data_IF_134961942909
#
_entry.id   IF_134961942909
#
_cell.length_a   1.000
_cell.length_b   1.000
_cell.length_c   1.000
_cell.angle_alpha   90.00
_cell.angle_beta   90.00
_cell.angle_gamma   90.00
#
_symmetry.space_group_name_H-M   'P 1'
#
loop_
_entity.id
_entity.type
_entity.pdbx_description
1 polymer ?
#
# COMPACT_ATOMS: atom_id res chain seq x y z
N UNK A 1 34.94 -12.06 35.44
CA UNK A 1 34.29 -10.57 35.75
C UNK A 1 33.09 -10.26 34.48
N UNK A 2 33.46 -10.22 33.09
CA UNK A 2 33.04 -9.36 31.94
C UNK A 2 31.87 -9.77 31.67
N UNK A 3 32.01 -11.51 31.98
CA UNK A 3 30.55 -12.35 30.89
C UNK A 3 29.24 -12.13 31.83
N UNK A 4 29.31 -11.96 33.19
CA UNK A 4 28.26 -11.89 33.89
C UNK A 4 27.52 -10.12 33.43
N UNK A 5 28.03 -9.19 33.26
CA UNK A 5 27.83 -7.76 32.91
C UNK A 5 27.10 -8.13 31.63
N UNK A 6 27.51 -8.61 30.83
CA UNK A 6 27.12 -9.18 29.72
C UNK A 6 25.59 -9.48 29.59
N UNK A 7 25.86 -10.51 29.97
CA UNK A 7 24.22 -10.97 30.35
C UNK A 7 23.64 -10.62 31.07
N UNK A 8 23.63 -10.14 32.07
CA UNK A 8 22.61 -8.72 32.59
C UNK A 8 21.83 -7.97 31.74
N UNK A 9 23.50 -6.89 31.09
CA UNK A 9 22.44 -6.25 30.21
C UNK A 9 21.68 -6.77 28.65
N UNK A 10 22.34 -7.74 28.12
CA UNK A 10 20.96 -8.52 27.08
C UNK A 10 20.21 -9.03 27.54
N UNK A 11 19.81 -9.72 28.68
CA UNK A 11 18.06 -9.68 29.49
C UNK A 11 17.60 -8.19 30.25
N UNK A 12 18.19 -7.38 30.45
CA UNK A 12 17.48 -6.68 30.79
C UNK A 12 16.66 -5.63 29.62
N UNK A 13 17.36 -5.75 28.33
CA UNK A 13 17.33 -5.05 26.94
C UNK A 13 16.23 -5.92 26.28
N UNK A 14 16.12 -7.66 26.70
CA UNK A 14 15.25 -8.28 26.32
C UNK A 14 13.63 -8.20 27.30
N UNK A 15 14.27 -8.19 27.90
CA UNK A 15 12.84 -7.78 29.38
C UNK A 15 12.26 -6.43 28.73
N UNK A 16 13.20 -5.11 28.18
CA UNK A 16 12.51 -3.56 28.02
C UNK A 16 11.94 -3.78 26.51
N UNK A 17 12.31 -4.58 25.52
CA UNK A 17 11.95 -5.01 23.95
C UNK A 17 10.59 -5.89 24.49
N UNK A 18 10.43 -6.87 25.45
CA UNK A 18 9.16 -7.08 25.53
C UNK A 18 7.80 -6.77 26.11
N UNK A 19 8.29 -5.77 27.42
CA UNK A 19 7.89 -4.61 27.52
C UNK A 19 6.96 -3.62 26.63
N UNK A 20 8.03 -3.27 25.56
CA UNK A 20 7.39 -2.23 24.79
C UNK A 20 6.63 -3.16 23.60
N UNK A 21 6.89 -4.55 23.23
CA UNK A 21 6.06 -5.41 22.57
C UNK A 21 4.33 -5.07 23.19
N UNK A 22 4.38 -5.89 24.60
CA UNK A 22 3.40 -6.20 25.35
C UNK A 22 2.52 -4.34 25.41
N UNK A 23 3.11 -3.50 25.81
CA UNK A 23 2.69 -1.72 25.81
C UNK A 23 2.33 -1.76 24.03
N UNK A 24 2.60 -1.92 23.23
CA UNK A 24 2.31 -1.76 21.48
C UNK A 24 1.13 -2.76 21.57
N UNK A 25 0.70 -3.99 22.03
CA UNK A 25 -0.29 -4.62 21.18
C UNK A 25 -1.31 -4.69 22.31
N UNK A 26 -1.31 -4.06 23.67
CA UNK A 26 -2.64 -3.06 23.84
C UNK A 26 -2.72 -2.27 23.80
N UNK A 27 -2.28 -1.39 23.05
CA UNK A 27 -1.96 -0.46 22.70
C UNK A 27 -3.19 -0.35 21.34
N UNK A 28 -2.85 -1.11 20.44
CA UNK A 28 -3.34 -1.91 19.43
C UNK A 28 -4.58 -2.49 19.42
N UNK A 29 -4.81 -3.12 20.81
CA UNK A 29 -6.31 -3.00 21.03
C UNK A 29 -7.20 -2.27 21.39
N UNK A 30 -6.39 -1.28 22.47
CA UNK A 30 -7.57 -0.19 22.81
C UNK A 30 -7.93 0.39 21.57
N UNK A 31 -6.64 0.63 20.70
CA UNK A 31 -7.53 1.90 19.21
C UNK A 31 -8.61 0.59 18.78
N UNK A 32 -8.62 -0.93 18.51
CA UNK A 32 -9.72 -1.04 17.63
C UNK A 32 -10.93 -1.11 18.60
N UNK A 33 -11.13 -1.27 19.87
CA UNK A 33 -12.28 -1.23 20.26
C UNK A 33 -12.85 -0.15 20.77
N UNK A 34 -12.39 1.07 20.25
CA UNK A 34 -13.27 2.00 20.60
C UNK A 34 -13.45 3.10 19.04
N UNK A 35 -12.50 2.19 18.22
CA UNK A 35 -13.28 2.08 16.32
C UNK A 35 -14.33 1.46 16.69
N UNK A 36 -15.20 0.83 17.37
CA UNK A 36 -16.60 0.36 17.10
C UNK A 36 -17.51 1.07 17.36
N UNK A 37 -16.96 1.63 18.31
CA UNK A 37 -18.77 1.92 19.39
C UNK A 37 -18.55 3.78 18.88
N UNK A 38 -18.26 4.95 18.03
CA UNK A 38 -18.40 6.14 18.10
C UNK A 38 -18.34 6.01 16.42
N UNK A 39 -19.65 6.04 15.99
CA UNK A 39 -20.42 6.72 14.93
C UNK A 39 -20.73 7.97 15.21
N UNK A 40 -20.50 8.98 14.94
CA UNK A 40 -20.71 10.80 15.59
C UNK A 40 -20.19 11.20 16.43
N UNK A 41 -19.17 12.27 16.52
CA UNK A 41 -18.84 13.29 17.53
C UNK A 41 -16.93 13.60 16.97
N UNK A 42 -17.17 14.72 16.30
CA UNK A 42 -16.45 15.72 16.37
C UNK A 42 -15.15 16.07 16.57
N UNK A 43 -13.91 16.49 16.29
CA UNK A 43 -13.44 17.00 14.74
C UNK A 43 -12.01 17.75 14.60
N UNK A 44 -10.73 17.07 14.57
CA UNK A 44 -9.67 18.15 14.29
C UNK A 44 -9.78 18.15 12.50
N UNK A 45 -9.81 19.63 12.18
CA UNK A 45 -10.21 19.99 11.07
C UNK A 45 -8.87 20.53 9.94
N UNK A 46 -8.61 19.76 8.76
CA UNK A 46 -7.72 20.01 7.97
C UNK A 46 -8.46 21.42 7.11
N UNK A 47 -8.06 22.47 6.43
CA UNK A 47 -8.46 23.15 5.24
C UNK A 47 -7.86 23.78 4.80
N UNK A 48 -7.78 24.50 3.42
CA UNK A 48 -6.22 24.85 2.40
C UNK A 48 -6.75 26.32 2.60
N UNK A 49 -5.86 27.41 2.83
CA UNK A 49 -6.07 28.89 2.20
C UNK A 49 -4.80 29.42 1.02
N UNK A 50 -4.92 30.19 0.26
CA UNK A 50 -6.86 30.71 0.03
C UNK A 50 -7.48 28.97 -0.39
N UNK A 51 -8.73 29.19 -0.41
CA UNK A 51 -9.38 28.00 -1.18
C UNK A 51 -9.73 28.27 -2.56
N UNK A 52 -9.38 29.14 -3.06
CA UNK A 52 -9.15 28.73 -4.65
C UNK A 52 -8.13 30.00 -5.27
N UNK A 53 -7.28 29.16 -5.93
CA UNK A 53 -6.49 30.06 -6.91
C UNK A 53 -6.61 30.03 -8.60
N UNK A 54 -6.04 31.17 -8.77
CA UNK A 54 -5.71 31.80 -10.31
C UNK A 54 -4.74 32.04 -10.89
N UNK A 55 -3.51 31.34 -11.44
CA UNK A 55 -2.42 31.56 -11.99
C UNK A 55 -2.01 31.34 -13.67
N UNK A 56 -0.99 32.22 -14.02
CA UNK A 56 -0.60 31.80 -15.31
C UNK A 56 0.30 30.75 -15.15
N UNK A 57 0.65 30.10 -16.29
CA UNK A 57 1.73 29.20 -16.95
C UNK A 57 2.43 29.96 -16.53
N UNK A 58 3.44 29.04 -15.76
CA UNK A 58 5.06 29.23 -15.82
C UNK A 58 5.16 30.33 -14.18
N UNK A 59 3.77 30.43 -13.60
CA UNK A 59 4.04 31.56 -12.62
C UNK A 59 4.17 30.22 -11.38
N UNK A 60 4.57 30.53 -10.06
CA UNK A 60 4.54 29.61 -8.96
C UNK A 60 3.76 31.04 -8.00
N UNK A 61 3.06 29.54 -6.83
CA UNK A 61 1.97 29.85 -6.12
C UNK A 61 1.98 29.17 -4.62
N UNK A 62 1.67 29.64 -3.84
CA UNK A 62 2.10 29.16 -2.12
C UNK A 62 0.62 28.70 -2.02
N UNK A 63 0.11 27.37 -1.48
CA UNK A 63 -0.79 26.82 -0.86
C UNK A 63 -0.40 26.63 0.61
N UNK A 64 -1.66 27.36 1.36
CA UNK A 64 -1.20 26.51 3.19
C UNK A 64 -2.26 25.64 3.67
N UNK A 65 -1.64 24.88 3.79
CA UNK A 65 -2.21 23.60 4.80
C UNK A 65 -2.41 24.23 6.25
N UNK A 66 -4.01 24.60 6.90
CA UNK A 66 -4.04 24.31 8.45
C UNK A 66 -4.41 23.51 8.81
N UNK A 67 -4.53 23.12 10.01
CA UNK A 67 -4.86 22.12 11.64
C UNK A 67 -5.67 22.92 12.53
N UNK A 68 -7.08 22.94 12.29
CA UNK A 68 -7.73 23.17 13.37
C UNK A 68 -7.81 22.21 14.61
N UNK A 69 -7.17 22.04 15.38
CA UNK A 69 -7.18 21.07 16.49
C UNK A 69 -8.83 20.93 17.40
N UNK A 70 -8.96 22.18 17.11
CA UNK A 70 -10.41 22.12 18.30
C UNK A 70 -10.96 21.22 17.77
N UNK A 71 -11.91 20.45 19.07
CA UNK A 71 -12.32 19.55 19.10
C UNK A 71 -14.03 19.97 20.27
N UNK A 72 -15.34 20.15 19.11
CA UNK A 72 -16.07 20.66 19.71
C UNK A 72 -16.55 19.55 20.98
N UNK A 73 -16.76 20.15 22.13
CA UNK A 73 -17.32 18.88 23.45
C UNK A 73 -16.29 18.32 23.67
N UNK A 74 -14.80 18.45 23.21
CA UNK A 74 -14.33 17.49 23.66
C UNK A 74 -12.50 18.61 23.90
N UNK A 75 -12.54 19.23 24.42
CA UNK A 75 -11.61 20.65 25.09
C UNK A 75 -10.60 20.06 26.11
N UNK A 76 -10.80 18.76 26.62
CA UNK A 76 -9.70 17.74 26.72
C UNK A 76 -9.10 17.39 26.67
N UNK A 77 -8.60 17.34 25.34
CA UNK A 77 -7.66 16.75 23.90
C UNK A 77 -7.35 17.09 23.36
N UNK A 78 -5.92 16.75 22.84
CA UNK A 78 -4.51 17.40 22.61
C UNK A 78 -4.09 16.94 21.49
N UNK A 79 -3.88 17.62 20.06
CA UNK A 79 -3.43 16.77 19.12
C UNK A 79 -1.82 16.89 18.99
N UNK A 80 -1.56 15.68 18.68
CA UNK A 80 0.21 15.80 19.06
C UNK A 80 0.58 15.49 18.00
N UNK A 81 0.15 14.47 16.99
CA UNK A 81 0.72 14.32 15.70
C UNK A 81 -0.42 14.50 14.44
N UNK A 82 -0.14 14.54 13.36
CA UNK A 82 -0.94 14.08 12.02
C UNK A 82 0.03 13.56 10.90
N UNK A 83 -0.50 12.63 10.16
CA UNK A 83 -0.32 11.88 9.06
C UNK A 83 -1.34 12.15 7.52
N UNK A 84 -0.95 12.77 6.68
CA UNK A 84 -1.98 13.48 5.20
C UNK A 84 -1.31 12.98 3.97
N UNK A 85 -2.26 13.07 3.01
CA UNK A 85 -1.70 12.69 1.80
C UNK A 85 -2.46 13.97 0.79
N UNK A 86 -1.96 14.49 -0.06
CA UNK A 86 -2.28 15.38 -0.67
C UNK A 86 -2.19 15.21 -1.97
N UNK A 87 -3.09 15.24 -2.80
CA UNK A 87 -3.21 15.04 -4.14
C UNK A 87 -3.71 16.28 -5.31
N UNK A 88 -2.89 15.98 -6.41
CA UNK A 88 -2.66 17.24 -7.48
C UNK A 88 -2.53 16.67 -8.77
N UNK A 89 -3.46 17.55 -9.58
CA UNK A 89 -3.29 17.45 -11.27
C UNK A 89 -2.04 17.76 -11.88
N UNK A 90 -1.50 16.42 -11.83
CA UNK A 90 0.31 16.12 -12.51
C UNK A 90 0.85 16.66 -13.68
N UNK A 91 -0.32 16.75 -14.53
CA UNK A 91 -0.22 17.45 -15.98
C UNK A 91 -0.23 19.12 -15.76
N UNK A 92 -0.64 19.75 -14.51
CA UNK A 92 -1.08 20.96 -14.81
C UNK A 92 0.06 21.38 -13.39
N UNK A 93 0.20 21.01 -12.48
CA UNK A 93 1.24 21.33 -11.25
C UNK A 93 2.45 20.65 -11.24
N UNK A 94 3.17 20.70 -10.80
CA UNK A 94 4.27 20.43 -10.18
C UNK A 94 4.65 21.31 -8.61
N UNK A 95 5.13 19.63 -7.88
CA UNK A 95 5.22 20.95 -6.57
C UNK A 95 6.58 21.20 -6.65
N UNK A 96 6.94 22.67 -6.37
CA UNK A 96 8.80 22.77 -5.80
C UNK A 96 9.09 22.77 -4.86
N UNK A 97 8.72 23.50 -3.63
CA UNK A 97 8.75 22.62 -2.32
C UNK A 97 7.68 22.77 -1.14
N UNK A 98 7.52 21.92 -0.63
CA UNK A 98 7.01 21.30 1.21
C UNK A 98 7.79 21.96 2.07
N UNK A 99 7.04 22.48 3.02
CA UNK A 99 8.10 23.27 4.07
C UNK A 99 6.60 23.29 5.64
N UNK A 100 7.38 22.13 6.35
CA UNK A 100 6.40 21.73 7.38
C UNK A 100 6.15 23.22 8.37
N UNK A 101 4.97 23.48 8.77
CA UNK A 101 4.44 24.50 9.52
C UNK A 101 4.77 23.97 11.10
N UNK A 102 3.92 25.28 11.52
CA UNK A 102 4.85 25.33 13.10
C UNK A 102 3.67 24.94 13.74
N UNK A 103 3.06 24.63 13.39
CA UNK A 103 2.00 24.33 14.60
C UNK A 103 2.56 23.46 15.61
N UNK A 104 3.27 22.61 15.74
CA UNK A 104 4.25 21.80 16.60
C UNK A 104 5.32 22.58 17.38
N UNK A 105 5.64 23.93 16.66
CA UNK A 105 7.20 23.99 16.71
C UNK A 105 7.37 25.37 17.70
N UNK A 106 5.99 26.17 17.81
CA UNK A 106 5.97 27.37 19.34
C UNK A 106 6.05 27.14 20.23
N UNK A 107 5.74 25.50 21.01
CA UNK A 107 5.69 24.76 21.57
C UNK A 107 6.92 24.18 22.43
N UNK A 108 7.85 23.67 21.66
CA UNK A 108 9.08 23.10 21.47
C UNK A 108 10.52 23.68 22.02
N UNK A 109 10.71 25.43 22.69
CA UNK A 109 11.55 25.55 23.14
C UNK A 109 12.17 25.67 24.15
N UNK A 110 11.72 24.83 25.07
CA UNK A 110 11.60 24.81 26.25
C UNK A 110 11.97 23.50 27.73
N UNK A 111 11.71 22.43 26.40
CA UNK A 111 12.19 20.48 27.40
C UNK A 111 13.07 20.13 26.77
N UNK A 112 14.31 19.59 26.99
CA UNK A 112 15.52 18.53 26.60
C UNK A 112 14.93 17.41 26.25
N UNK A 113 13.76 16.97 26.42
CA UNK A 113 13.01 15.70 26.10
C UNK A 113 11.74 15.21 25.08
N UNK A 114 12.23 16.53 23.82
CA UNK A 114 11.47 16.44 23.18
C UNK A 114 11.47 15.72 21.67
N UNK A 115 11.06 14.84 21.16
CA UNK A 115 11.41 14.12 19.85
C UNK A 115 10.77 14.46 18.88
N UNK A 116 11.21 15.50 17.33
CA UNK A 116 10.16 15.62 16.52
C UNK A 116 10.05 14.94 15.43
N UNK A 117 8.74 14.55 15.22
CA UNK A 117 8.85 13.37 14.16
C UNK A 117 8.12 14.22 12.96
N UNK A 118 8.73 13.70 11.95
CA UNK A 118 9.05 14.44 10.88
C UNK A 118 8.64 13.66 9.32
N UNK A 119 7.85 13.57 8.32
CA UNK A 119 8.23 12.12 7.10
C UNK A 119 7.11 13.46 6.10
N UNK A 120 8.34 13.69 4.70
CA UNK A 120 7.83 14.17 3.84
C UNK A 120 8.11 13.68 2.53
N UNK A 121 6.96 13.08 1.66
CA UNK A 121 7.78 12.45 0.41
C UNK A 121 7.14 13.24 -0.86
N UNK A 122 7.63 13.44 -1.45
CA UNK A 122 7.19 14.53 -2.79
C UNK A 122 7.40 12.97 -3.86
N UNK A 123 5.78 13.28 -4.98
CA UNK A 123 6.05 12.08 -5.86
C UNK A 123 5.10 13.40 -6.87
N UNK A 124 5.98 14.10 -7.80
CA UNK A 124 5.52 15.30 -8.70
C UNK A 124 4.93 13.72 -10.16
N UNK A 125 5.49 13.10 -10.24
CA UNK A 125 4.86 11.97 -11.62
C UNK A 125 3.89 11.51 -10.86
N UNK A 126 3.38 11.08 -9.82
CA UNK A 126 2.31 10.74 -9.24
C UNK A 126 1.18 11.69 -9.17
N UNK A 127 1.72 12.91 -8.75
CA UNK A 127 0.55 13.96 -8.28
C UNK A 127 0.59 14.13 -7.24
N UNK A 128 1.19 13.20 -6.04
CA UNK A 128 1.11 13.28 -4.41
C UNK A 128 2.20 14.12 -4.00
N UNK A 129 1.58 14.22 -2.22
CA UNK A 129 2.82 14.50 -1.78
C UNK A 129 2.03 14.10 -0.01
N UNK A 130 3.09 13.32 0.25
CA UNK A 130 2.68 12.92 1.95
C UNK A 130 3.46 13.63 2.73
N UNK A 131 2.90 14.21 3.92
CA UNK A 131 3.15 14.85 4.90
C UNK A 131 2.73 14.41 6.77
N UNK A 132 4.07 13.52 7.18
CA UNK A 132 3.42 13.75 8.50
C UNK A 132 3.89 14.57 9.68
N UNK A 133 3.81 14.76 10.30
CA UNK A 133 4.45 15.52 11.71
C UNK A 133 4.02 15.58 13.19
N UNK A 134 4.43 15.48 13.93
CA UNK A 134 3.99 15.45 15.12
C UNK A 134 5.46 15.82 16.49
N UNK A 135 4.95 15.18 17.82
CA UNK A 135 6.04 15.29 18.37
C UNK A 135 5.64 13.99 19.84
N UNK A 136 7.10 13.60 20.17
CA UNK A 136 7.19 12.54 21.00
C UNK A 136 7.56 13.17 22.36
N UNK A 137 7.35 13.21 23.25
CA UNK A 137 7.65 13.25 24.60
C UNK A 137 8.66 11.92 25.43
N UNK A 138 9.62 12.35 25.79
CA UNK A 138 10.35 11.29 26.86
C UNK A 138 10.50 11.76 27.92
N UNK A 139 9.76 13.02 28.99
CA UNK A 139 9.67 13.24 30.14
C UNK A 139 8.33 12.51 30.89
N UNK A 140 8.94 12.11 32.28
CA UNK A 140 7.90 11.26 33.20
C UNK A 140 6.58 12.68 33.68
N UNK A 141 6.37 13.56 32.50
CA UNK A 141 5.08 14.60 32.64
C UNK A 141 4.53 14.19 31.29
N UNK A 142 3.57 13.50 30.95
CA UNK A 142 3.60 13.22 30.07
C UNK A 142 1.85 14.79 29.35
N UNK A 143 1.21 15.00 29.76
CA UNK A 143 1.09 15.91 29.81
C UNK A 143 1.05 17.81 29.60
N UNK A 144 2.49 17.67 30.10
CA UNK A 144 3.48 18.90 29.32
C UNK A 144 3.80 18.48 27.80
N UNK A 145 3.11 17.58 27.64
CA UNK A 145 3.21 17.57 25.90
C UNK A 145 3.04 18.38 25.22
N UNK A 146 3.81 18.76 23.81
CA UNK A 146 3.59 19.88 22.69
C UNK A 146 2.44 19.30 21.96
N UNK A 147 1.38 20.00 22.03
CA UNK A 147 0.32 19.52 21.70
C UNK A 147 -0.44 21.19 20.78
N UNK A 148 -0.88 20.67 19.29
CA UNK A 148 -1.43 22.11 19.02
C UNK A 148 -2.83 22.11 19.30
N UNK A 149 -2.69 23.46 19.93
CA UNK A 149 -4.20 23.98 20.91
C UNK A 149 -5.08 24.83 20.50
N UNK A 150 -4.52 25.40 19.08
CA UNK A 150 -5.10 26.27 18.47
C UNK A 150 -4.42 26.13 17.37
N UNK A 151 -5.47 26.91 16.14
CA UNK A 151 -5.66 26.89 14.41
C UNK A 151 -4.15 26.93 14.42
N UNK A 152 -3.42 26.67 13.25
CA UNK A 152 -1.66 26.61 13.27
C UNK A 152 -1.73 26.10 11.83
N UNK A 153 -0.71 26.32 11.04
CA UNK A 153 0.21 26.38 9.75
C UNK A 153 0.54 24.82 10.13
N UNK A 154 -0.07 23.36 9.21
CA UNK A 154 0.33 22.30 8.93
C UNK A 154 1.60 22.27 8.66
N UNK A 155 1.45 22.72 7.10
CA UNK A 155 2.44 22.76 5.66
C UNK A 155 2.35 23.86 5.13
N UNK A 156 3.43 24.07 4.51
CA UNK A 156 3.41 25.18 3.29
C UNK A 156 3.71 24.73 1.85
N UNK A 157 2.49 24.70 0.90
CA UNK A 157 3.48 23.87 -0.27
C UNK A 157 3.53 25.07 -1.20
N UNK A 158 4.62 25.08 -2.00
CA UNK A 158 4.77 26.16 -3.82
C UNK A 158 4.99 24.87 -4.66
N UNK A 159 3.74 25.67 -5.52
CA UNK A 159 3.33 25.04 -7.06
C UNK A 159 3.94 25.87 -7.74
N UNK A 160 4.51 24.79 -8.56
CA UNK A 160 4.78 26.08 -10.44
C UNK A 160 3.73 25.82 -11.36
N UNK A 161 2.81 26.35 -12.18
CA UNK A 161 1.90 25.81 -12.94
C UNK A 161 2.59 25.69 -14.18
N UNK A 162 2.21 24.49 -14.45
CA UNK A 162 2.75 23.61 -16.06
C UNK A 162 2.45 24.62 -16.96
N UNK A 163 3.25 24.83 -18.15
CA UNK A 163 2.85 25.28 -19.44
C UNK A 163 1.40 24.70 -20.01
N UNK A 164 0.28 25.67 -20.23
CA UNK A 164 -1.02 24.80 -21.37
C UNK A 164 -1.31 25.77 -21.67
N UNK A 165 -1.81 25.36 -23.08
CA UNK A 165 -2.41 25.93 -23.83
C UNK A 165 -4.46 25.99 -23.54
N UNK A 166 -4.65 27.32 -23.41
CA UNK A 166 -6.28 28.02 -22.76
C UNK A 166 -6.35 27.53 -21.24
N UNK A 167 -7.70 27.77 -21.04
CA UNK A 167 -8.23 27.55 -19.54
C UNK A 167 -7.73 26.20 -19.66
N UNK A 168 -7.08 25.85 -18.44
CA UNK A 168 -7.66 24.24 -17.43
C UNK A 168 -8.09 25.08 -15.97
N UNK A 169 -8.69 24.06 -15.76
CA UNK A 169 -9.31 23.98 -14.22
C UNK A 169 -8.81 22.13 -13.87
N UNK A 170 -8.38 22.42 -12.24
CA UNK A 170 -8.07 21.10 -11.99
C UNK A 170 -8.45 21.32 -9.97
N UNK A 171 -7.95 20.03 -9.04
CA UNK A 171 -8.36 20.34 -7.77
C UNK A 171 -7.52 19.93 -6.93
N UNK A 172 -6.50 20.52 -5.92
CA UNK A 172 -5.75 20.06 -4.95
C UNK A 172 -6.83 19.59 -3.81
N UNK A 173 -6.36 18.14 -3.67
CA UNK A 173 -7.46 17.54 -2.34
C UNK A 173 -6.69 16.92 -1.36
N UNK A 174 -7.08 16.68 -0.15
CA UNK A 174 -6.28 15.66 0.73
C UNK A 174 -7.01 14.77 0.45
N UNK A 175 -6.48 13.47 0.81
CA UNK A 175 -7.27 11.79 0.67
C UNK A 175 -7.44 11.25 2.06
N UNK A 176 -9.29 11.54 2.09
CA UNK A 176 -9.61 11.31 3.15
C UNK A 176 -9.12 9.94 3.85
N UNK A 177 -8.34 8.99 2.67
CA UNK A 177 -8.29 7.69 3.50
C UNK A 177 -6.69 7.26 3.99
N UNK A 178 -6.08 8.46 3.61
CA UNK A 178 -4.88 8.79 3.97
C UNK A 178 -4.08 9.96 4.89
N UNK A 179 -5.39 10.35 5.62
CA UNK A 179 -6.03 11.33 7.23
C UNK A 179 -5.48 10.56 8.38
N UNK A 180 -4.34 10.24 9.39
CA UNK A 180 -4.43 10.46 10.65
C UNK A 180 -4.10 11.71 11.52
N UNK A 181 -4.89 11.50 12.95
CA UNK A 181 -4.36 12.10 13.63
C UNK A 181 -4.16 11.63 14.64
N UNK A 182 -2.92 11.88 15.75
CA UNK A 182 -3.09 11.40 17.46
C UNK A 182 -3.53 12.56 18.14
N UNK A 183 -4.01 12.01 19.43
CA UNK A 183 -4.32 12.92 20.31
C UNK A 183 -3.77 12.36 21.73
N UNK A 184 -3.28 12.86 22.42
CA UNK A 184 -3.28 13.10 24.23
C UNK A 184 -4.28 13.10 24.75
N UNK A 185 -4.70 12.39 26.12
CA UNK A 185 -5.75 12.12 26.59
C UNK A 185 -6.99 11.45 26.54
N UNK A 186 -6.71 10.89 25.31
CA UNK A 186 -7.57 9.50 25.01
C UNK A 186 -7.06 8.50 25.32
N UNK A 187 -7.17 7.65 25.30
CA UNK A 187 -7.45 5.71 25.22
C UNK A 187 -7.08 5.42 23.29
N UNK A 188 -7.45 6.35 22.52
CA UNK A 188 -8.39 6.43 21.77
C UNK A 188 -8.35 6.94 20.61
N UNK A 189 -7.43 7.38 19.44
CA UNK A 189 -7.22 7.74 18.27
C UNK A 189 -7.75 7.66 17.39
N UNK A 190 -8.63 8.75 17.50
CA UNK A 190 -9.88 9.01 16.38
C UNK A 190 -10.03 10.10 15.78
N UNK A 191 -9.39 10.47 14.49
CA UNK A 191 -10.49 11.77 14.05
C UNK A 191 -11.27 11.18 12.59
N UNK A 192 -12.51 11.49 12.53
CA UNK A 192 -13.38 11.37 11.48
C UNK A 192 -13.37 12.66 10.77
N UNK A 193 -13.56 12.45 9.49
CA UNK A 193 -13.57 13.70 8.55
C UNK A 193 -15.39 13.58 7.63
N UNK A 194 -15.59 14.41 8.32
CA UNK A 194 -17.45 14.49 8.04
C UNK A 194 -17.30 15.18 6.48
N UNK A 195 -15.77 16.07 6.08
CA UNK A 195 -15.85 16.81 5.18
C UNK A 195 -14.38 17.39 4.61
N UNK A 196 -14.59 16.69 3.01
CA UNK A 196 -12.97 16.74 2.48
C UNK A 196 -12.84 17.99 1.98
N UNK A 197 -11.40 18.24 2.37
CA UNK A 197 -10.85 19.96 2.29
C UNK A 197 -10.47 19.90 1.00
N UNK A 198 -10.71 20.43 0.07
CA UNK A 198 -10.23 20.62 -1.27
C UNK A 198 -10.21 22.06 -1.57
N UNK A 199 -9.16 22.15 -2.80
CA UNK A 199 -8.71 23.96 -3.53
C UNK A 199 -9.59 23.71 -4.80
N UNK A 200 -10.00 24.91 -5.64
CA UNK A 200 -10.27 24.93 -7.02
C UNK A 200 -9.35 25.77 -7.24
N UNK A 201 -8.75 24.94 -8.71
CA UNK A 201 -7.54 26.06 -9.19
C UNK A 201 -8.15 26.16 -10.81
N UNK A 202 -7.26 27.74 -11.36
CA UNK A 202 -7.23 27.66 -12.70
C UNK A 202 -6.26 28.77 -13.30
N UNK A 203 -5.54 28.15 -14.11
CA UNK A 203 -4.67 28.40 -15.42
C UNK A 203 -5.18 28.91 -16.00
N UNK A 204 -4.76 30.05 -16.78
CA UNK A 204 -5.34 31.30 -17.35
C UNK A 204 -4.31 31.84 -18.08
N UNK A 205 -4.25 31.48 -19.33
CA UNK A 205 -3.77 32.79 -19.98
C UNK A 205 -4.09 33.79 -20.58
N UNK A 206 -3.79 35.56 -19.90
CA UNK A 206 -4.11 36.67 -20.14
C UNK A 206 -5.03 36.18 -21.66
N UNK A 207 -5.89 36.75 -21.74
CA UNK A 207 -6.76 37.27 -22.95
C UNK A 207 -6.15 37.88 -23.63
N UNK A 208 -6.13 38.61 -25.13
CA UNK A 208 -5.57 39.63 -25.92
C UNK A 208 -6.90 40.30 -25.55
N UNK A 209 -6.24 41.80 -25.39
CA UNK A 209 -7.24 42.33 -24.88
C UNK A 209 -8.06 42.85 -26.46
N UNK A 210 -9.15 42.41 -26.74
CA UNK A 210 -9.50 43.48 -28.02
C UNK A 210 -9.58 45.10 -27.73
N UNK A 211 -8.57 45.48 -28.39
CA UNK A 211 -8.58 47.41 -28.24
C UNK A 211 -9.88 47.30 -29.01
N UNK A 212 -10.68 48.52 -28.39
CA UNK A 212 -12.33 48.51 -29.48
C UNK A 212 -12.12 49.41 -30.77
N UNK A 213 -12.67 48.65 -31.41
CA UNK A 213 -12.66 49.25 -33.05
C UNK A 213 -13.88 50.58 -33.49
N UNK A 214 -12.49 51.50 -34.19
CA UNK A 214 -12.88 52.66 -34.50
C UNK A 214 -14.26 52.74 -35.31
N UNK A 215 -15.71 53.43 -35.10
CA UNK A 215 -16.69 53.61 -35.48
C UNK A 215 -16.70 54.45 -37.23
N UNK A 216 -17.24 54.09 -38.31
CA UNK A 216 -17.36 54.52 -39.75
C UNK A 216 -18.47 55.12 -39.76
N UNK A 217 -18.20 56.60 -39.82
CA UNK A 217 -19.06 57.40 -40.68
C UNK A 217 -19.85 56.94 -42.31
N UNK A 218 -20.87 57.65 -42.47
CA UNK A 218 -21.44 57.11 -43.77
C UNK A 218 -21.55 57.28 -45.15
N UNK A 219 -22.28 56.65 -46.37
CA UNK A 219 -22.62 57.48 -47.67
C UNK A 219 -21.94 57.88 -48.69
N UNK A 220 -22.33 57.15 -49.98
CA UNK A 220 -23.43 57.17 -50.50
C UNK A 220 -22.75 56.16 -51.87
N UNK A 221 -24.14 55.55 -52.66
CA UNK A 221 -24.69 55.07 -53.94
C UNK A 221 -24.12 55.74 -55.29
N UNK A 222 -24.38 55.10 -56.53
CA UNK A 222 -25.17 54.05 -56.68
C UNK A 222 -25.09 53.02 -58.01
N UNK A 223 -26.20 52.06 -58.58
CA UNK A 223 -26.21 51.55 -59.37
C UNK A 223 -24.98 50.71 -60.78
N UNK A 224 -25.14 50.12 -61.30
CA UNK A 224 -26.60 49.15 -61.64
C UNK A 224 -26.77 47.65 -62.66
N UNK A 225 -27.63 46.98 -62.32
CA UNK A 225 -27.49 45.29 -62.89
C UNK A 225 -27.60 45.31 -64.20
N UNK A 226 -27.76 44.15 -65.02
CA UNK A 226 -28.50 43.09 -65.77
C UNK A 226 -28.35 41.60 -65.47
N UNK A 227 -29.30 41.29 -64.91
CA UNK A 227 -29.74 39.81 -65.14
C UNK A 227 -29.79 38.83 -67.07
N UNK A 228 -29.89 37.59 -66.57
CA UNK A 228 -31.21 36.97 -66.87
C UNK A 228 -30.92 35.55 -66.32
N UNK A 229 -32.55 35.24 -65.81
CA UNK A 229 -33.43 33.95 -65.98
C UNK A 229 -32.99 32.70 -65.49
N UNK A 230 -33.17 31.87 -64.34
CA UNK A 230 -34.52 31.07 -64.75
C UNK A 230 -34.44 29.44 -64.73
N UNK A 231 -34.19 28.73 -64.14
CA UNK A 231 -34.92 27.58 -63.95
C UNK A 231 -34.92 26.11 -62.95
N UNK A 232 -35.48 26.03 -62.23
CA UNK A 232 -35.70 24.95 -61.47
C UNK A 232 -36.10 23.35 -62.10
N UNK A 233 -35.67 22.63 -61.69
CA UNK A 233 -36.61 21.54 -61.19
C UNK A 233 -35.80 20.68 -59.87
N UNK A 234 -36.14 20.54 -58.67
CA UNK A 234 -37.35 19.07 -57.87
C UNK A 234 -36.41 18.19 -57.77
N UNK A 235 -35.81 17.89 -56.50
CA UNK A 235 -35.09 16.82 -55.91
C UNK A 235 -35.43 15.35 -56.10
N UNK A 236 -34.07 14.60 -56.24
CA UNK A 236 -34.02 13.22 -56.48
C UNK A 236 -33.57 12.50 -55.40
N UNK A 237 -34.58 11.72 -54.65
CA UNK A 237 -34.00 11.02 -53.20
C UNK A 237 -33.32 9.51 -53.77
N UNK A 238 -31.62 9.65 -53.11
CA UNK A 238 -30.51 8.62 -53.07
C UNK A 238 -31.07 7.93 -51.94
N UNK A 239 -31.09 6.75 -52.16
CA UNK A 239 -31.18 5.68 -51.38
C UNK A 239 -30.25 5.24 -50.75
N UNK A 240 -30.18 5.15 -49.46
CA UNK A 240 -29.01 4.40 -48.57
C UNK A 240 -28.58 3.30 -48.53
N UNK A 241 -27.37 2.87 -48.45
CA UNK A 241 -26.99 1.32 -48.43
C UNK A 241 -27.16 1.30 -46.81
N UNK A 242 -28.07 -0.38 -46.73
CA UNK A 242 -28.23 -0.86 -45.91
C UNK A 242 -26.80 -1.28 -45.27
N UNK A 243 -26.35 -1.52 -43.63
CA UNK A 243 -25.16 -1.71 -43.08
C UNK A 243 -25.03 -3.45 -43.18
N UNK A 244 -24.24 -3.91 -44.05
CA UNK A 244 -24.34 -5.42 -43.98
C UNK A 244 -23.26 -5.49 -42.63
N UNK A 245 -23.98 -6.46 -42.03
CA UNK A 245 -24.03 -7.48 -40.73
C UNK A 245 -21.81 -8.23 -40.94
N UNK A 246 -21.65 -7.82 -40.71
CA UNK A 246 -19.69 -8.53 -40.91
C UNK A 246 -19.96 -9.23 -39.43
N UNK A 247 -19.80 -10.45 -39.71
CA UNK A 247 -19.41 -11.60 -38.61
C UNK A 247 -17.99 -11.25 -38.04
N UNK A 248 -18.33 -11.07 -36.70
CA UNK A 248 -16.73 -10.78 -35.57
C UNK A 248 -15.74 -11.81 -36.07
N UNK A 249 -15.11 -11.42 -36.13
CA UNK A 249 -13.48 -12.56 -36.39
C UNK A 249 -13.17 -12.85 -34.85
N UNK A 250 -13.56 -13.75 -34.91
CA UNK A 250 -13.05 -14.75 -33.82
C UNK A 250 -11.81 -13.99 -33.32
N UNK A 251 -11.30 -13.86 -32.31
CA UNK A 251 -9.78 -13.18 -31.25
C UNK A 251 -8.73 -14.79 -32.36
N UNK A 252 -7.86 -14.46 -32.80
CA UNK A 252 -6.79 -15.40 -33.30
C UNK A 252 -5.88 -15.22 -31.66
N UNK A 253 -5.77 -16.78 -31.57
CA UNK A 253 -4.87 -16.27 -30.22
C UNK A 253 -3.46 -15.84 -30.49
N UNK A 254 -3.41 -14.68 -29.95
CA UNK A 254 -2.26 -13.52 -29.88
C UNK A 254 -0.79 -14.53 -29.74
N UNK A 255 -0.40 -14.77 -30.54
CA UNK A 255 0.98 -15.34 -30.43
C UNK A 255 2.21 -15.27 -29.05
N UNK A 256 2.29 -15.52 -28.41
CA UNK A 256 2.67 -16.10 -26.87
C UNK A 256 4.29 -14.85 -27.17
N UNK A 257 4.35 -13.75 -26.79
CA UNK A 257 5.60 -13.05 -27.26
C UNK A 257 7.10 -13.48 -26.69
N UNK A 258 6.92 -14.84 -26.39
CA UNK A 258 8.11 -15.81 -26.17
C UNK A 258 8.70 -16.14 -27.21
N UNK A 259 7.56 -16.64 -28.63
CA UNK A 259 7.80 -17.16 -30.10
C UNK A 259 8.07 -15.73 -30.87
N UNK A 260 8.23 -14.46 -30.38
CA UNK A 260 8.88 -13.40 -31.13
C UNK A 260 9.80 -13.05 -30.79
N UNK A 261 10.34 -13.18 -29.68
CA UNK A 261 11.80 -12.94 -29.21
C UNK A 261 12.59 -14.07 -29.58
N UNK A 262 12.07 -15.57 -30.05
CA UNK A 262 12.95 -16.42 -30.30
C UNK A 262 13.04 -16.18 -32.07
N UNK A 263 12.24 -15.95 -32.52
CA UNK A 263 12.13 -15.59 -34.02
C UNK A 263 13.64 -14.36 -34.59
N UNK A 264 13.56 -13.33 -33.27
CA UNK A 264 14.48 -11.91 -33.66
C UNK A 264 15.79 -12.70 -33.00
N UNK A 265 15.66 -13.48 -32.15
CA UNK A 265 17.25 -14.29 -31.52
C UNK A 265 17.74 -14.86 -32.73
N UNK A 266 16.65 -15.31 -33.65
CA UNK A 266 17.57 -16.59 -34.96
C UNK A 266 18.02 -15.31 -35.74
N UNK A 267 17.27 -14.32 -36.55
CA UNK A 267 17.92 -13.75 -37.33
C UNK A 267 18.53 -12.88 -37.02
N UNK A 268 19.17 -12.47 -35.57
CA UNK A 268 20.07 -12.15 -35.18
C UNK A 268 21.24 -13.01 -35.68
N UNK A 269 21.21 -14.76 -34.93
CA UNK A 269 22.27 -15.11 -35.69
C UNK A 269 22.32 -15.37 -36.80
N UNK A 270 21.53 -15.65 -38.28
CA UNK A 270 21.94 -16.01 -38.96
C UNK A 270 22.41 -14.20 -39.75
N UNK A 271 21.87 -12.99 -39.19
CA UNK A 271 22.75 -12.21 -39.60
C UNK A 271 24.37 -11.69 -39.32
N UNK A 272 24.68 -12.43 -37.93
CA UNK A 272 26.32 -12.27 -37.52
C UNK A 272 26.64 -13.50 -38.49
N UNK A 273 26.12 -14.27 -38.78
CA UNK A 273 26.94 -15.48 -39.62
C UNK A 273 27.34 -15.11 -41.01
N UNK A 274 26.45 -14.55 -41.99
CA UNK A 274 26.57 -13.50 -42.95
C UNK A 274 27.45 -12.27 -42.34
N UNK A 275 27.87 -11.74 -41.80
CA UNK A 275 28.63 -10.94 -40.98
C UNK A 275 30.14 -11.40 -41.41
N UNK A 276 29.77 -12.20 -40.78
CA UNK A 276 31.06 -13.20 -40.93
C UNK A 276 31.93 -13.56 -42.24
N UNK A 277 30.98 -14.23 -42.77
CA UNK A 277 31.55 -14.54 -44.72
C UNK A 277 31.35 -13.59 -45.29
N UNK A 278 30.55 -12.06 -45.27
CA UNK A 278 31.46 -11.04 -45.68
C UNK A 278 32.39 -10.43 -45.54
N UNK A 279 33.25 -10.32 -44.22
CA UNK A 279 34.35 -9.93 -43.83
C UNK A 279 35.80 -10.35 -44.22
N UNK A 280 35.44 -12.18 -44.37
CA UNK A 280 36.54 -13.28 -44.88
C UNK A 280 36.65 -12.81 -46.46
N UNK A 281 35.81 -12.00 -47.22
CA UNK A 281 35.90 -11.65 -48.72
C UNK A 281 36.97 -10.86 -49.13
N UNK A 282 37.37 -10.79 -50.30
CA UNK A 282 38.23 -9.91 -51.01
C UNK A 282 37.92 -8.37 -50.53
N UNK A 283 38.56 -7.36 -50.26
CA UNK A 283 37.78 -5.86 -49.93
C UNK A 283 37.75 -4.87 -51.33
N UNK A 284 36.54 -4.94 -51.53
CA UNK A 284 36.29 -3.70 -52.25
C UNK A 284 35.07 -2.87 -51.69
N UNK A 285 34.85 -1.65 -52.32
CA UNK A 285 34.13 -0.86 -52.00
C UNK A 285 32.77 -1.47 -51.96
N UNK A 286 32.21 -1.97 -53.10
CA UNK A 286 30.94 -3.07 -52.52
C UNK A 286 30.61 -4.07 -51.80
N UNK A 287 32.02 -4.78 -51.53
CA UNK A 287 32.08 -5.86 -50.07
C UNK A 287 31.77 -4.73 -48.46
N UNK A 288 32.44 -3.73 -48.86
CA UNK A 288 32.50 -2.58 -47.64
C UNK A 288 30.96 -1.82 -47.34
N UNK A 289 30.34 -1.89 -47.99
CA UNK A 289 29.11 -1.56 -48.24
C UNK A 289 28.23 -2.38 -47.55
N UNK A 290 28.13 -3.79 -48.46
CA UNK A 290 27.52 -4.58 -47.63
C UNK A 290 27.65 -5.10 -46.34
N UNK A 291 28.76 -4.72 -45.60
CA UNK A 291 29.33 -5.48 -44.60
C UNK A 291 28.85 -4.11 -43.29
N UNK A 292 28.51 -2.97 -44.26
CA UNK A 292 28.15 -1.73 -43.26
C UNK A 292 26.12 -2.13 -43.18
N UNK A 293 25.91 -2.55 -44.83
CA UNK A 293 24.42 -2.61 -44.50
C UNK A 293 23.84 -3.89 -43.25
N UNK A 294 24.28 -4.79 -43.19
CA UNK A 294 24.38 -5.82 -42.42
C UNK A 294 24.90 -5.84 -40.78
N UNK A 295 25.67 -4.81 -40.53
CA UNK A 295 25.79 -4.21 -39.38
C UNK A 295 24.40 -3.27 -38.97
N UNK A 296 24.04 -2.52 -39.28
CA UNK A 296 22.87 -1.83 -39.73
C UNK A 296 21.76 -2.54 -39.61
N UNK A 297 21.41 -3.75 -40.27
CA UNK A 297 20.22 -4.74 -40.07
C UNK A 297 20.88 -5.66 -38.63
N UNK A 298 21.74 -5.81 -38.27
CA UNK A 298 21.94 -6.54 -36.97
C UNK A 298 21.81 -5.78 -35.77
N UNK A 299 22.15 -4.40 -36.14
CA UNK A 299 21.94 -3.36 -34.73
C UNK A 299 20.34 -3.00 -34.97
N UNK A 300 19.49 -3.02 -35.67
CA UNK A 300 18.05 -2.75 -35.65
C UNK A 300 17.54 -4.10 -35.32
N UNK A 301 17.92 -5.45 -35.37
CA UNK A 301 17.17 -6.70 -34.80
C UNK A 301 17.56 -6.73 -33.35
N UNK A 302 18.77 -6.35 -33.24
CA UNK A 302 18.88 -6.09 -31.44
C UNK A 302 18.25 -5.23 -31.00
N UNK A 303 18.18 -3.52 -31.54
CA UNK A 303 16.96 -2.82 -30.79
C UNK A 303 15.26 -3.48 -30.67
N UNK A 304 15.36 -4.06 -31.76
CA UNK A 304 13.87 -5.16 -31.61
C UNK A 304 13.95 -6.35 -30.24
N UNK A 305 14.67 -6.69 -30.40
CA UNK A 305 14.58 -7.91 -29.62
C UNK A 305 14.83 -6.98 -28.21
N UNK A 306 15.71 -6.18 -27.76
CA UNK A 306 15.52 -5.42 -26.28
C UNK A 306 13.86 -4.85 -26.19
N UNK A 307 13.31 -4.21 -27.15
CA UNK A 307 12.00 -3.44 -27.17
C UNK A 307 11.07 -4.52 -26.69
N UNK A 308 11.41 -5.69 -27.61
CA UNK A 308 10.19 -6.99 -27.34
C UNK A 308 10.78 -7.54 -25.54
N UNK A 309 11.98 -7.91 -25.37
CA UNK A 309 11.91 -7.58 -23.55
C UNK A 309 11.84 -6.87 -22.92
N UNK A 310 11.70 -5.62 -22.73
CA UNK A 310 11.00 -4.80 -22.11
C UNK A 310 8.99 -4.78 -22.43
N UNK A 311 8.32 -5.24 -23.54
CA UNK A 311 6.93 -5.15 -23.29
C UNK A 311 7.05 -6.73 -22.52
N UNK A 312 7.71 -7.69 -22.23
CA UNK A 312 7.33 -9.06 -22.07
C UNK A 312 7.87 -8.90 -20.61
N UNK A 313 8.61 -7.83 -19.91
CA UNK A 313 8.93 -7.44 -18.45
C UNK A 313 7.87 -6.49 -18.13
N UNK A 314 7.48 -6.01 -18.57
CA UNK A 314 5.87 -4.98 -18.39
C UNK A 314 4.71 -5.90 -18.36
N UNK A 315 4.51 -7.11 -18.91
CA UNK A 315 3.43 -8.04 -18.68
C UNK A 315 3.59 -8.54 -17.52
N UNK A 316 4.98 -8.83 -17.28
CA UNK A 316 5.53 -10.02 -15.92
C UNK A 316 4.99 -8.95 -14.58
N UNK A 317 5.28 -7.50 -15.22
CA UNK A 317 5.14 -6.62 -13.65
C UNK A 317 3.58 -6.31 -13.16
N UNK A 318 3.05 -5.95 -14.67
CA UNK A 318 1.31 -5.81 -14.68
C UNK A 318 0.50 -7.38 -13.86
N UNK A 319 0.89 -8.53 -13.93
CA UNK A 319 1.08 -9.64 -13.48
C UNK A 319 1.08 -10.17 -12.28
N UNK A 320 2.48 -9.07 -11.77
CA UNK A 320 2.82 -9.23 -10.75
C UNK A 320 2.00 -8.49 -9.30
N UNK A 321 1.74 -7.59 -10.54
CA UNK A 321 0.98 -6.48 -9.20
C UNK A 321 -0.71 -6.88 -9.00
N UNK A 322 -1.22 -7.47 -9.64
CA UNK A 322 -2.45 -8.67 -9.48
C UNK A 322 -2.65 -9.49 -8.43
N UNK A 323 -1.63 -10.16 -8.90
CA UNK A 323 -1.10 -11.27 -7.49
C UNK A 323 -0.94 -10.36 -6.00
N UNK A 324 0.17 -9.23 -6.23
CA UNK A 324 -0.32 -8.51 -4.88
C UNK A 324 -1.46 -7.75 -4.40
N UNK A 325 -2.09 -7.32 -5.45
CA UNK A 325 -3.42 -6.83 -4.89
C UNK A 325 -4.43 -8.08 -4.42
N UNK A 326 -4.59 -9.36 -5.04
CA UNK A 326 -5.10 -10.61 -4.54
C UNK A 326 -4.73 -10.98 -2.94
N UNK A 327 -3.12 -11.10 -3.00
CA UNK A 327 -3.05 -11.41 -1.32
C UNK A 327 -3.25 -10.33 -0.44
N UNK A 328 -3.11 -8.57 -0.92
CA UNK A 328 -3.43 -7.96 -0.03
C UNK A 328 -5.13 -7.82 0.73
N UNK A 329 -5.64 -8.31 -0.28
CA UNK A 329 -7.41 -8.60 -0.19
C UNK A 329 -7.52 -9.93 0.52
N UNK A 330 -7.06 -10.93 0.59
CA UNK A 330 -6.53 -12.12 1.27
C UNK A 330 -6.22 -11.98 2.57
N UNK A 331 -5.47 -11.24 3.14
CA UNK A 331 -4.91 -10.39 4.47
C UNK A 331 -6.03 -9.66 5.01
N UNK A 332 -6.53 -9.05 4.14
CA UNK A 332 -7.55 -8.08 4.92
C UNK A 332 -8.72 -9.41 5.32
N UNK A 333 -9.16 -9.96 4.56
CA UNK A 333 -10.32 -11.02 4.73
C UNK A 333 -9.67 -11.67 6.25
N UNK A 334 -8.68 -12.50 6.19
CA UNK A 334 -7.79 -13.35 7.06
C UNK A 334 -8.14 -12.17 8.14
N UNK A 335 -7.94 -11.14 8.23
CA UNK A 335 -7.58 -10.30 9.42
C UNK A 335 -8.95 -9.75 9.91
N UNK A 336 -10.05 -9.90 8.76
CA UNK A 336 -11.53 -9.82 9.97
C UNK A 336 -11.95 -10.78 10.57
N UNK A 337 -11.86 -11.84 9.71
CA UNK A 337 -12.23 -13.25 10.26
C UNK A 337 -10.96 -13.55 11.53
N UNK A 338 -9.88 -13.27 11.85
CA UNK A 338 -9.41 -13.10 13.12
C UNK A 338 -9.98 -11.96 14.20
N UNK A 339 -10.12 -10.91 13.77
CA UNK A 339 -10.69 -9.91 14.66
C UNK A 339 -11.85 -10.53 15.15
N UNK A 340 -13.07 -10.86 14.30
CA UNK A 340 -14.44 -11.24 14.23
C UNK A 340 -14.17 -12.83 15.79
N UNK A 341 -13.34 -13.45 15.20
CA UNK A 341 -13.01 -14.51 16.05
C UNK A 341 -12.18 -14.51 17.79
N UNK A 342 -11.93 -13.25 17.61
CA UNK A 342 -10.95 -12.52 19.15
C UNK A 342 -12.69 -11.79 19.73
N UNK A 343 -13.37 -11.16 19.12
CA UNK A 343 -14.39 -10.32 19.58
C UNK A 343 -15.40 -11.54 20.17
N UNK A 344 -15.38 -12.83 19.47
CA UNK A 344 -16.69 -14.21 19.85
C UNK A 344 -16.42 -14.70 21.07
N UNK A 345 -14.52 -14.23 20.95
CA UNK A 345 -14.26 -15.15 22.12
C UNK A 345 -14.09 -14.63 23.30
N UNK A 346 -13.99 -13.34 22.98
CA UNK A 346 -14.26 -12.62 24.72
C UNK A 346 -16.02 -12.19 25.07
N UNK A 347 -16.68 -11.82 23.96
CA UNK A 347 -18.07 -11.71 24.33
C UNK A 347 -18.50 -13.31 25.20
N UNK A 348 -17.85 -14.48 24.49
CA UNK A 348 -18.15 -16.04 25.33
C UNK A 348 -18.33 -15.65 26.86
N UNK A 349 -17.39 -14.83 27.16
CA UNK A 349 -16.63 -14.54 28.39
C UNK A 349 -15.63 -15.32 29.04
N UNK A 350 -14.71 -16.17 28.03
CA UNK A 350 -13.89 -17.63 28.52
C UNK A 350 -12.52 -17.33 27.25
N UNK A 351 -11.72 -16.48 28.45
CA UNK A 351 -10.14 -16.67 27.60
C UNK A 351 -9.81 -18.28 27.52
N UNK A 352 -10.39 -19.09 28.68
CA UNK A 352 -9.47 -20.45 28.83
C UNK A 352 -9.57 -21.09 27.49
N UNK A 353 -10.27 -21.37 26.16
CA UNK A 353 -10.47 -21.66 25.43
C UNK A 353 -9.25 -21.36 24.42
N UNK A 354 -8.66 -20.06 24.52
CA UNK A 354 -7.63 -19.75 23.45
C UNK A 354 -6.12 -19.68 24.44
N UNK A 355 -6.85 -19.58 25.52
CA UNK A 355 -5.18 -19.75 26.80
C UNK A 355 -5.09 -21.00 26.93
N UNK A 356 -6.11 -22.11 26.67
CA UNK A 356 -5.47 -23.66 26.64
C UNK A 356 -4.70 -23.95 25.75
N UNK A 357 -5.10 -23.22 23.76
CA UNK A 357 -4.50 -23.38 23.00
C UNK A 357 -3.10 -22.89 23.06
N UNK A 358 -2.79 -21.87 23.74
CA UNK A 358 -1.65 -21.32 23.75
C UNK A 358 -0.41 -21.83 24.81
N UNK A 359 -1.43 -22.25 25.79
CA UNK A 359 -0.38 -23.34 26.32
C UNK A 359 0.03 -24.51 25.93
N UNK A 360 -0.87 -25.33 24.94
CA UNK A 360 -0.61 -26.19 24.11
C UNK A 360 0.40 -25.98 23.36
N UNK A 361 0.23 -24.80 22.82
CA UNK A 361 1.44 -24.77 21.34
C UNK A 361 2.78 -24.50 22.32
N UNK A 362 2.87 -23.59 23.42
CA UNK A 362 3.99 -23.90 24.67
C UNK A 362 4.91 -25.27 24.60
N UNK A 363 3.62 -26.28 24.73
CA UNK A 363 4.33 -27.83 24.78
C UNK A 363 4.92 -28.11 23.74
N UNK A 364 4.47 -27.78 22.35
CA UNK A 364 5.29 -27.89 21.14
C UNK A 364 6.68 -27.37 20.85
N UNK A 365 6.72 -26.06 21.45
CA UNK A 365 7.70 -25.11 21.40
C UNK A 365 8.85 -25.55 22.35
N UNK A 366 8.38 -26.24 23.73
CA UNK A 366 9.40 -27.10 24.31
C UNK A 366 9.77 -28.28 23.91
N UNK A 367 8.75 -28.85 23.27
CA UNK A 367 9.26 -30.26 22.43
C UNK A 367 10.19 -30.23 21.57
N UNK A 368 10.13 -29.06 20.83
CA UNK A 368 11.62 -28.77 19.32
C UNK A 368 12.26 -28.37 20.17
N UNK A 369 12.66 -27.87 21.43
CA UNK A 369 13.72 -27.45 22.29
C UNK A 369 14.91 -28.98 22.69
N UNK A 370 14.07 -29.97 22.83
CA UNK A 370 14.12 -31.02 23.93
C UNK A 370 14.64 -32.38 22.49
N UNK A 371 13.97 -31.82 21.29
CA UNK A 371 14.05 -33.09 20.26
C UNK A 371 14.20 -33.14 19.01
N UNK A 372 14.28 -31.80 18.99
CA UNK A 372 14.28 -30.64 17.57
C UNK A 372 13.37 -30.85 16.73
N UNK A 373 12.97 -30.38 15.56
CA UNK A 373 11.76 -29.47 15.36
C UNK A 373 11.03 -30.91 14.11
N UNK A 374 9.70 -31.33 14.32
CA UNK A 374 9.09 -32.11 13.64
C UNK A 374 9.57 -33.47 14.07
N UNK A 375 10.38 -33.75 14.92
CA UNK A 375 10.81 -35.23 15.94
C UNK A 375 9.89 -36.14 16.08
N UNK A 376 8.36 -35.35 16.46
CA UNK A 376 7.65 -36.42 16.51
C UNK A 376 7.01 -36.74 15.50
N UNK A 377 7.33 -36.19 13.94
CA UNK A 377 6.53 -36.76 12.64
C UNK A 377 7.35 -38.02 12.27
N UNK A 378 8.50 -38.63 13.23
CA UNK A 378 9.01 -39.49 12.67
C UNK A 378 7.91 -40.91 13.51
N UNK A 379 7.05 -40.72 13.79
CA UNK A 379 6.83 -42.20 14.43
C UNK A 379 7.15 -42.57 15.66
N UNK A 380 6.38 -43.20 16.28
CA UNK A 380 6.91 -43.65 17.55
C UNK A 380 5.93 -45.11 18.12
N UNK A 381 6.18 -46.10 18.83
CA UNK A 381 5.52 -47.15 19.24
C UNK A 381 4.08 -46.26 20.30
N UNK A 382 2.32 -46.41 20.09
CA UNK A 382 1.92 -45.28 20.40
C UNK A 382 1.36 -46.02 22.37
N UNK A 383 1.98 -46.83 22.82
CA UNK A 383 2.47 -46.85 24.25
C UNK A 383 2.79 -45.64 24.94
N UNK A 384 4.13 -44.69 23.80
CA UNK A 384 4.87 -44.08 24.77
C UNK A 384 4.11 -42.53 24.56
N UNK A 385 3.18 -42.24 23.87
CA UNK A 385 2.74 -40.92 24.24
C UNK A 385 1.27 -41.61 25.36
N UNK A 386 0.71 -42.73 25.23
CA UNK A 386 -0.54 -42.90 26.09
C UNK A 386 -0.02 -42.94 27.38
N UNK A 387 1.14 -43.68 27.79
CA UNK A 387 1.93 -44.05 28.81
C UNK A 387 2.32 -42.34 29.72
N UNK A 388 2.83 -41.54 28.46
CA UNK A 388 3.10 -40.14 29.48
C UNK A 388 1.83 -39.28 29.37
N UNK A 389 0.76 -39.43 28.91
CA UNK A 389 -0.56 -38.84 28.62
C UNK A 389 -0.95 -39.29 29.90
N UNK A 390 -0.98 -40.66 30.08
CA UNK A 390 -1.60 -41.02 31.77
C UNK A 390 -1.02 -40.60 32.89
N UNK A 391 0.89 -40.01 32.77
CA UNK A 391 1.44 -39.94 33.87
C UNK A 391 1.01 -38.45 34.46
N UNK A 392 0.77 -37.35 33.08
CA UNK A 392 0.76 -35.91 33.45
C UNK A 392 -1.25 -36.12 33.83
N UNK A 393 -1.98 -37.05 33.51
CA UNK A 393 -3.10 -36.87 34.33
C UNK A 393 -3.28 -37.56 35.41
N UNK A 394 -2.36 -37.86 36.08
CA UNK A 394 -2.02 -38.86 37.80
C UNK A 394 -1.35 -37.59 37.80
N UNK A 395 -0.73 -36.98 37.91
CA UNK A 395 -0.26 -35.83 38.47
C UNK A 395 -1.11 -34.68 38.65
N UNK A 396 -2.17 -34.22 37.54
CA UNK A 396 -2.90 -33.33 38.07
C UNK A 396 -3.65 -33.64 38.67
N UNK A 397 -4.45 -34.60 39.03
CA UNK A 397 -5.67 -35.31 39.60
C UNK A 397 -4.76 -35.54 41.02
N UNK A 398 -3.33 -35.89 41.03
CA UNK A 398 -2.88 -35.77 43.03
C UNK A 398 -3.04 -34.00 43.15
N UNK A 399 -3.39 -33.01 42.19
CA UNK A 399 -3.16 -31.90 42.76
C UNK A 399 -1.66 -31.39 42.28
N UNK A 400 -0.89 -31.62 41.21
CA UNK A 400 0.08 -30.85 40.61
C UNK A 400 -0.40 -30.28 39.48
N UNK A 401 -0.55 -29.07 39.32
CA UNK A 401 -1.17 -28.37 38.23
C UNK A 401 -0.05 -27.88 37.36
N UNK A 402 1.74 -27.92 37.62
CA UNK A 402 2.16 -27.78 36.65
C UNK A 402 3.69 -28.62 36.90
N UNK A 403 3.86 -29.15 35.67
CA UNK A 403 5.19 -30.08 35.34
C UNK A 403 5.90 -29.13 36.01
N UNK A 404 6.85 -29.74 36.58
CA UNK A 404 8.12 -29.07 37.45
C UNK A 404 9.51 -29.11 36.07
N UNK A 405 9.75 -29.82 35.47
CA UNK A 405 10.69 -30.05 34.31
C UNK A 405 10.52 -28.85 33.28
N UNK A 406 8.99 -28.63 33.11
CA UNK A 406 8.75 -27.50 31.79
C UNK A 406 8.35 -26.22 32.15
N UNK A 407 7.49 -26.20 33.51
CA UNK A 407 6.97 -24.86 33.99
C UNK A 407 5.74 -24.84 33.40
N UNK A 408 4.81 -25.97 32.30
CA UNK A 408 4.01 -25.75 32.01
C UNK A 408 2.90 -26.81 32.22
N UNK A 409 1.55 -26.48 32.26
CA UNK A 409 0.35 -27.20 32.88
C UNK A 409 0.53 -28.28 32.52
N UNK A 410 -0.03 -29.62 33.45
CA UNK A 410 0.16 -30.99 32.86
C UNK A 410 -0.97 -31.32 32.23
N UNK A 411 -1.93 -30.90 32.13
CA UNK A 411 -3.45 -31.07 31.31
C UNK A 411 -3.06 -30.52 29.45
N UNK A 412 -1.84 -29.22 29.53
CA UNK A 412 -1.58 -29.24 27.82
C UNK A 412 -0.57 -30.04 27.45
N UNK A 413 -0.16 -30.63 28.81
CA UNK A 413 1.20 -32.11 28.18
C UNK A 413 0.21 -33.29 27.91
N UNK A 414 -1.27 -33.80 28.44
CA UNK A 414 -1.94 -34.55 28.16
C UNK A 414 -2.41 -34.18 26.84
N UNK A 415 -3.27 -33.25 26.83
CA UNK A 415 -3.36 -32.69 25.13
C UNK A 415 -2.51 -33.20 24.26
N UNK A 416 -1.63 -32.74 23.95
CA UNK A 416 -0.18 -32.88 23.28
C UNK A 416 -0.46 -34.50 23.00
N UNK A 417 -0.13 -35.51 24.11
CA UNK A 417 0.33 -36.55 23.88
C UNK A 417 -0.76 -37.34 22.90
N UNK A 418 -2.34 -36.88 23.64
CA UNK A 418 -3.14 -37.56 22.88
C UNK A 418 -3.21 -36.92 21.51
N UNK A 419 -3.11 -36.18 21.25
CA UNK A 419 -3.27 -35.51 19.73
C UNK A 419 -2.20 -35.83 19.31
N UNK A 420 -1.03 -36.43 19.46
CA UNK A 420 0.05 -37.13 18.58
C UNK A 420 -0.39 -38.28 18.22
N UNK A 421 -1.01 -39.13 19.52
CA UNK A 421 -1.65 -40.49 18.78
C UNK A 421 -2.44 -39.98 17.86
N UNK A 422 -3.49 -39.43 17.80
CA UNK A 422 -4.69 -38.90 17.13
C UNK A 422 -3.83 -38.55 15.20
N UNK A 423 -2.73 -37.80 15.13
CA UNK A 423 -1.98 -37.60 14.18
C UNK A 423 -1.66 -38.89 13.62
N UNK A 424 -1.27 -39.70 14.45
CA UNK A 424 -0.68 -40.80 14.00
C UNK A 424 -1.39 -41.92 13.16
N UNK A 425 -2.61 -41.68 14.08
CA UNK A 425 -4.09 -42.52 13.38
C UNK A 425 -4.69 -42.15 12.20
N UNK A 426 -4.38 -40.92 11.89
CA UNK A 426 -4.59 -39.91 11.30
C UNK A 426 -3.59 -40.41 9.68
N UNK A 427 -2.15 -40.25 9.82
CA UNK A 427 -1.36 -40.61 8.82
C UNK A 427 -0.78 -41.83 8.69
N UNK A 428 -0.60 -42.39 9.33
CA UNK A 428 -0.40 -44.24 9.56
C UNK A 428 1.31 -43.80 10.03
N UNK A 429 1.25 -42.91 11.44
CA UNK A 429 2.53 -42.61 11.70
C UNK A 429 2.89 -44.03 13.06
N UNK A 430 4.03 -44.27 13.10
CA UNK A 430 4.35 -45.66 14.04
C UNK A 430 4.16 -46.28 14.12
N UNK A 431 3.56 -46.85 15.00
CA UNK A 431 3.36 -48.64 15.51
C UNK A 431 2.01 -48.57 16.56
N UNK A 432 0.81 -48.98 15.98
CA UNK A 432 -0.41 -49.42 16.63
C UNK A 432 0.21 -50.55 17.46
N UNK A 433 0.22 -50.83 19.09
CA UNK A 433 0.83 -51.77 19.60
C UNK A 433 -0.18 -51.91 21.11
N UNK A 434 -1.22 -51.18 20.99
CA UNK A 434 -2.49 -51.48 21.68
C UNK A 434 -2.91 -53.16 21.39
N UNK A 435 -3.43 -53.57 22.79
CA UNK A 435 -4.24 -55.07 22.64
C UNK A 435 -5.25 -55.22 21.90
N UNK A 436 -5.36 -55.77 20.49
CA UNK A 436 -6.23 -56.18 19.88
C UNK A 436 -7.00 -57.27 20.31
N UNK A 437 -8.01 -57.41 20.65
CA UNK A 437 -9.05 -58.71 20.82
C UNK A 437 -9.07 -59.65 19.04
N UNK A 438 -8.94 -60.44 19.63
CA UNK A 438 -8.94 -61.68 18.15
C UNK A 438 -10.06 -61.18 16.95
N UNK A 439 -11.17 -60.29 17.17
CA UNK A 439 -12.19 -59.90 16.24
C UNK A 439 -11.71 -59.12 14.99
N UNK A 440 -10.06 -57.98 15.09
CA UNK A 440 -10.17 -57.47 14.32
C UNK A 440 -9.26 -57.88 13.20
N UNK A 441 -8.65 -58.85 13.00
CA UNK A 441 -7.62 -59.68 12.48
C UNK A 441 -8.15 -60.97 11.46
N UNK A 442 -9.11 -60.37 10.72
CA UNK A 442 -9.69 -61.08 9.57
C UNK A 442 -10.22 -60.00 8.42
#
# INVERSE_FOLDING_TARGET
MNNRKRIISVTALALVIFSLVLLSARMISEIQEVRRSRGAGGLATFFFSPDSISVKPGETFTLTLYLNPTLEGLEQYRVSAFDTSITYPADMLSLASAEYGDIFQKQLKGDPGAISLKKLEINNPAGTVKIAMGTLCTTAAPWQCFTAQNTGVAATLRFTALPSSGRKTGTITLNPKDVAIAALGSDSNVVNFDKIPFVSIAIQSPSPSLSPTASPTAKPSPTATPTPITATPTPRATPTPTPRVTSTPTPTPTPSTSSRLSEIQKQITETEAKLADLQSQEKTLSSQIAVVDNQIALTTLRIDAVRQQISDLTLDIDTTIKKIGSLEESIDELTKVLINRIIATYEVGGTQSFEVLMEWGDVFTYGEKKYARDNWLKGTDWHEFYGSALRHLYRFWAGEDVDPETGINHLAHALWNVAAIRAYQMRGLGQDDRHKTKEEAK
#
